data_IF_533242926781
#
_entry.id   IF_533242926781
#
_cell.length_a   1.000
_cell.length_b   1.000
_cell.length_c   1.000
_cell.angle_alpha   90.00
_cell.angle_beta   90.00
_cell.angle_gamma   90.00
#
_symmetry.space_group_name_H-M   'P 1'
#
loop_
_entity.id
_entity.type
_entity.pdbx_description
1 polymer ?
#
# COMPACT_ATOMS: atom_id res chain seq x y z
N UNK A 1 19.42 16.38 -25.82
CA UNK A 1 18.89 16.24 -26.88
C UNK A 1 17.64 16.20 -27.23
N UNK A 2 17.11 16.20 -26.18
CA UNK A 2 15.31 16.65 -26.69
C UNK A 2 14.87 18.15 -26.50
N UNK A 3 15.84 18.85 -25.98
CA UNK A 3 15.60 20.03 -26.10
C UNK A 3 15.99 20.51 -27.28
N UNK A 4 16.86 19.98 -28.01
CA UNK A 4 17.34 20.59 -29.72
C UNK A 4 16.36 20.21 -30.27
N UNK A 5 15.67 19.15 -30.36
CA UNK A 5 14.90 18.53 -30.99
C UNK A 5 13.71 19.17 -30.91
N UNK A 6 13.09 19.28 -29.83
CA UNK A 6 12.07 20.28 -29.71
C UNK A 6 12.06 22.02 -30.32
N UNK A 7 13.39 22.23 -29.89
CA UNK A 7 13.22 23.94 -30.69
C UNK A 7 13.31 23.91 -32.00
N UNK A 8 13.84 22.66 -32.61
CA UNK A 8 14.11 21.77 -33.94
C UNK A 8 12.42 22.20 -34.84
N UNK A 9 11.83 21.23 -34.13
CA UNK A 9 10.56 20.90 -34.44
C UNK A 9 9.90 22.30 -34.51
N UNK A 10 9.80 22.88 -32.92
CA UNK A 10 9.26 24.62 -33.01
C UNK A 10 9.37 25.41 -34.28
N UNK A 11 10.79 25.15 -34.87
CA UNK A 11 11.15 26.12 -35.99
C UNK A 11 10.47 25.50 -37.08
N UNK A 12 10.63 24.26 -37.57
CA UNK A 12 9.98 23.80 -38.32
C UNK A 12 8.27 23.96 -38.94
N UNK A 13 7.34 24.08 -37.38
CA UNK A 13 6.14 24.33 -37.50
C UNK A 13 6.05 25.29 -37.54
N UNK A 14 6.38 26.46 -36.68
CA UNK A 14 6.35 28.14 -37.12
C UNK A 14 7.19 28.71 -38.82
N UNK A 15 8.15 27.85 -39.33
CA UNK A 15 8.28 28.04 -41.03
C UNK A 15 7.55 27.38 -41.51
N UNK A 16 6.96 26.14 -41.84
CA UNK A 16 6.43 25.83 -42.74
C UNK A 16 4.66 25.78 -42.55
N UNK A 17 4.36 25.85 -40.57
CA UNK A 17 3.09 25.50 -40.81
C UNK A 17 2.32 27.64 -40.37
N UNK A 18 2.58 27.43 -39.43
CA UNK A 18 2.50 29.30 -38.89
C UNK A 18 2.49 30.23 -39.86
N UNK A 19 4.03 30.43 -40.50
CA UNK A 19 4.27 31.65 -41.46
C UNK A 19 2.99 31.16 -42.47
N UNK A 20 2.91 30.17 -43.20
CA UNK A 20 2.12 30.09 -44.10
C UNK A 20 0.33 29.96 -43.99
N UNK A 21 -0.06 29.32 -42.69
CA UNK A 21 -1.84 29.47 -42.31
C UNK A 21 -2.02 31.09 -42.00
N UNK A 22 -0.71 32.10 -41.35
CA UNK A 22 -0.85 33.35 -40.94
C UNK A 22 -0.99 34.13 -42.87
N UNK A 23 -0.70 34.03 -43.33
CA UNK A 23 -0.13 34.19 -44.86
C UNK A 23 -1.99 34.22 -45.63
N UNK A 24 -2.56 33.18 -45.42
CA UNK A 24 -4.08 32.33 -45.76
C UNK A 24 -4.65 33.08 -45.19
N UNK A 25 -5.74 33.84 -45.83
CA UNK A 25 -7.15 34.54 -45.66
C UNK A 25 -8.36 33.08 -45.68
N UNK A 26 -8.24 32.25 -45.86
CA UNK A 26 -8.93 31.14 -46.59
C UNK A 26 -9.72 30.46 -45.59
N UNK A 27 -11.03 30.56 -45.03
CA UNK A 27 -11.38 29.73 -44.48
C UNK A 27 -11.23 28.02 -44.47
N UNK A 28 -11.65 28.25 -45.38
CA UNK A 28 -11.31 26.13 -45.69
C UNK A 28 -9.85 25.78 -45.26
N UNK A 29 -8.69 26.56 -45.46
CA UNK A 29 -7.91 26.36 -44.82
C UNK A 29 -7.77 26.40 -42.95
N UNK A 30 -8.23 26.99 -42.32
CA UNK A 30 -9.00 27.27 -40.88
C UNK A 30 -9.50 26.14 -40.06
N UNK A 31 -10.40 25.76 -41.51
CA UNK A 31 -11.08 23.88 -41.02
C UNK A 31 -10.24 23.13 -41.47
N UNK A 32 -9.35 23.18 -41.89
CA UNK A 32 -8.94 21.84 -42.36
C UNK A 32 -7.58 22.10 -40.81
N UNK A 33 -7.42 22.77 -40.64
CA UNK A 33 -6.06 22.97 -39.33
C UNK A 33 -7.60 22.98 -38.20
N UNK A 34 -8.78 23.00 -37.98
CA UNK A 34 -9.63 22.72 -36.56
C UNK A 34 -9.62 21.22 -36.62
N UNK A 35 -10.17 20.59 -38.31
CA UNK A 35 -10.41 19.35 -38.47
C UNK A 35 -8.99 18.60 -37.67
N UNK A 36 -7.93 18.73 -38.15
CA UNK A 36 -6.39 18.08 -38.08
C UNK A 36 -6.42 18.17 -36.32
N UNK A 37 -6.96 19.05 -35.70
CA UNK A 37 -6.57 19.33 -34.30
C UNK A 37 -7.58 18.60 -33.68
N UNK A 38 -8.79 18.64 -34.03
CA UNK A 38 -9.72 17.35 -33.62
C UNK A 38 -9.24 16.11 -33.47
N UNK A 39 -9.04 15.49 -34.74
CA UNK A 39 -8.34 14.54 -35.17
C UNK A 39 -7.37 13.87 -34.07
N UNK A 40 -6.20 14.64 -34.07
CA UNK A 40 -5.15 14.27 -33.46
C UNK A 40 -5.27 14.31 -31.72
N UNK A 41 -6.28 14.89 -31.17
CA UNK A 41 -6.85 15.10 -30.21
C UNK A 41 -7.43 13.87 -29.84
N UNK A 42 -8.37 13.25 -30.82
CA UNK A 42 -9.49 12.12 -30.95
C UNK A 42 -8.38 10.75 -30.64
N UNK A 43 -7.42 11.02 -31.55
CA UNK A 43 -6.18 9.78 -31.88
C UNK A 43 -5.80 9.44 -30.46
N UNK A 44 -5.54 10.34 -29.53
CA UNK A 44 -4.79 10.59 -28.53
C UNK A 44 -5.83 10.18 -27.31
N UNK A 45 -7.02 10.08 -27.34
CA UNK A 45 -7.82 9.77 -26.82
C UNK A 45 -7.82 8.40 -26.51
N UNK A 46 -7.86 8.27 -28.54
CA UNK A 46 -8.08 6.62 -28.41
C UNK A 46 -6.53 5.73 -27.74
N UNK A 47 -6.10 6.36 -28.02
CA UNK A 47 -4.47 5.58 -27.64
C UNK A 47 -4.36 5.52 -25.79
N UNK A 48 -5.10 6.52 -25.22
CA UNK A 48 -4.98 6.60 -24.04
C UNK A 48 -6.04 5.90 -23.36
N UNK A 49 -6.85 5.19 -24.37
CA UNK A 49 -8.20 4.48 -23.66
C UNK A 49 -7.77 3.13 -24.08
N UNK A 50 -6.11 2.71 -24.95
CA UNK A 50 -5.73 1.43 -25.67
C UNK A 50 -7.04 0.74 -27.04
N UNK A 51 -7.96 1.78 -27.32
CA UNK A 51 -8.92 1.35 -28.44
C UNK A 51 -7.89 1.24 -29.39
N UNK A 52 -6.50 1.39 -29.57
CA UNK A 52 -5.97 0.94 -31.05
C UNK A 52 -4.95 -0.26 -30.63
N UNK A 53 -5.08 -1.03 -29.60
CA UNK A 53 -4.14 -1.94 -28.58
C UNK A 53 -2.78 -1.66 -28.61
N UNK A 54 -2.30 -0.37 -28.65
CA UNK A 54 -1.24 0.17 -28.68
C UNK A 54 -0.46 0.44 -27.36
N UNK A 55 -1.25 0.29 -26.47
CA UNK A 55 -0.99 0.22 -24.97
C UNK A 55 -0.94 -1.21 -24.34
N UNK A 56 -0.78 -2.49 -24.88
CA UNK A 56 -0.44 -3.65 -24.76
C UNK A 56 0.81 -3.63 -23.79
N UNK A 57 1.57 -2.83 -23.91
CA UNK A 57 3.01 -2.88 -23.00
C UNK A 57 3.37 -1.58 -22.23
N UNK A 58 1.77 -0.87 -22.13
CA UNK A 58 1.77 0.18 -20.79
C UNK A 58 1.32 -0.67 -19.50
N UNK A 59 0.80 -1.93 -19.25
CA UNK A 59 0.21 -2.25 -18.41
C UNK A 59 1.00 -2.25 -17.08
N UNK A 60 2.44 -2.25 -17.55
CA UNK A 60 3.14 -2.27 -16.40
C UNK A 60 2.94 -1.16 -15.27
N UNK A 61 3.05 0.23 -16.26
CA UNK A 61 2.57 1.44 -15.23
C UNK A 61 1.29 1.50 -14.62
N UNK A 62 0.61 1.11 -15.76
CA UNK A 62 -0.80 1.35 -14.98
C UNK A 62 -1.16 -0.02 -13.59
N UNK A 63 -0.69 -1.14 -13.63
CA UNK A 63 -0.38 -2.22 -12.69
C UNK A 63 -0.37 -1.87 -11.50
N UNK A 64 1.15 -0.59 -11.61
CA UNK A 64 1.57 0.14 -10.48
C UNK A 64 0.77 1.17 -9.92
N UNK A 65 -0.02 1.44 -10.58
CA UNK A 65 -0.52 2.69 -9.74
C UNK A 65 -2.09 2.70 -9.88
N UNK A 66 -2.73 1.36 -10.67
CA UNK A 66 -4.48 1.32 -10.80
C UNK A 66 -4.25 0.44 -9.69
N UNK A 67 -3.64 -0.86 -10.08
CA UNK A 67 -3.82 -1.46 -8.31
C UNK A 67 -3.96 -1.12 -6.98
N UNK A 68 -3.04 -0.11 -6.47
CA UNK A 68 -2.73 0.72 -5.43
C UNK A 68 -4.05 1.71 -5.30
N UNK A 69 -3.96 2.70 -6.22
CA UNK A 69 -5.13 3.56 -6.19
C UNK A 69 -6.19 2.84 -6.08
N UNK A 70 -7.03 2.09 -6.41
CA UNK A 70 -8.17 1.40 -7.15
C UNK A 70 -8.25 0.50 -5.21
N UNK A 71 -7.50 0.07 -4.88
CA UNK A 71 -7.73 0.04 -3.15
C UNK A 71 -7.54 1.22 -2.54
N UNK A 72 -6.68 2.26 -2.82
CA UNK A 72 -6.74 3.26 -2.27
C UNK A 72 -8.39 4.03 -2.21
N UNK A 73 -9.22 3.61 -2.75
CA UNK A 73 -10.99 4.27 -2.93
C UNK A 73 -11.91 3.24 -1.75
N UNK A 74 -11.81 3.38 -0.36
CA UNK A 74 -11.90 2.26 0.51
C UNK A 74 -13.34 2.84 0.23
N UNK A 75 -13.73 3.89 -0.92
CA UNK A 75 -15.18 4.48 -0.28
C UNK A 75 -16.02 3.34 -1.92
N UNK A 76 -15.37 2.97 -2.60
CA UNK A 76 -15.78 2.54 -3.78
C UNK A 76 -16.02 1.15 -3.75
N UNK A 77 -15.64 0.14 -2.62
CA UNK A 77 -15.71 -0.94 -2.69
C UNK A 77 -15.85 -1.88 -1.43
N UNK A 78 -17.43 -0.84 -0.76
CA UNK A 78 -17.06 -2.06 0.66
C UNK A 78 -18.72 -2.56 -0.05
N UNK A 79 -17.94 -3.98 0.15
CA UNK A 79 -18.90 -4.82 0.49
C UNK A 79 -20.13 -4.95 1.28
N UNK A 80 -21.01 -5.31 1.10
CA UNK A 80 -22.26 -6.25 1.90
C UNK A 80 -22.04 -5.69 3.41
N UNK A 81 -20.62 -6.60 3.79
CA UNK A 81 -20.09 -6.93 5.16
C UNK A 81 -19.75 -6.00 5.89
N UNK A 82 -18.75 -4.84 5.35
CA UNK A 82 -18.04 -3.87 5.67
C UNK A 82 -19.45 -2.69 6.21
N UNK A 83 -20.37 -2.92 5.23
CA UNK A 83 -21.66 -1.84 4.94
C UNK A 83 -22.18 -2.08 6.60
N UNK A 84 -22.82 -3.53 6.79
CA UNK A 84 -23.72 -3.67 7.73
C UNK A 84 -22.72 -3.39 9.20
N UNK A 85 -21.43 -3.93 9.39
CA UNK A 85 -20.28 -3.45 10.39
C UNK A 85 -20.58 -1.89 10.38
N UNK A 86 -20.39 -1.17 9.69
CA UNK A 86 -20.77 0.51 10.22
C UNK A 86 -22.21 0.87 10.40
N UNK A 87 -23.19 0.14 9.84
CA UNK A 87 -24.51 0.37 10.27
C UNK A 87 -24.27 -0.22 11.94
N UNK A 88 -23.72 -1.36 12.37
CA UNK A 88 -23.80 -1.72 13.73
C UNK A 88 -23.28 -1.36 14.10
N UNK A 89 -21.98 -0.73 13.89
CA UNK A 89 -21.17 0.10 14.95
C UNK A 89 -21.41 1.65 15.00
N UNK A 90 -22.77 2.04 14.28
CA UNK A 90 -22.72 3.32 13.99
C UNK A 90 -21.26 4.34 13.34
N UNK A 91 -20.61 3.72 12.68
CA UNK A 91 -19.92 4.66 11.74
C UNK A 91 -20.34 4.97 10.93
N UNK A 92 -20.03 6.25 11.10
CA UNK A 92 -21.08 7.65 10.06
C UNK A 92 -19.67 7.78 9.25
N UNK A 93 -19.47 7.51 7.79
CA UNK A 93 -18.55 8.08 6.94
C UNK A 93 -18.97 9.18 6.34
N UNK A 94 -20.03 9.50 6.07
CA UNK A 94 -20.56 10.60 5.31
C UNK A 94 -19.91 12.04 5.81
N UNK A 95 -20.31 11.81 7.51
CA UNK A 95 -19.79 13.15 7.75
C UNK A 95 -18.18 13.30 8.59
N UNK A 96 -18.04 12.30 7.68
CA UNK A 96 -16.34 12.13 8.32
C UNK A 96 -15.40 13.41 7.89
N UNK A 97 -14.68 13.68 8.90
CA UNK A 97 -13.26 14.97 8.62
C UNK A 97 -12.41 13.94 7.78
N UNK A 98 -11.31 14.75 7.52
CA UNK A 98 -10.11 13.62 6.38
C UNK A 98 -9.08 13.01 7.06
N UNK A 99 -9.39 12.94 8.36
CA UNK A 99 -8.83 12.03 9.54
C UNK A 99 -9.78 10.60 9.36
N UNK A 100 -10.95 10.63 9.58
CA UNK A 100 -11.31 10.26 10.21
C UNK A 100 -12.01 8.80 8.25
N UNK A 101 -11.76 9.60 7.24
CA UNK A 101 -11.27 8.84 6.01
C UNK A 101 -10.41 8.59 5.77
N UNK A 102 -9.13 8.34 6.32
CA UNK A 102 -8.16 7.25 6.14
C UNK A 102 -8.50 6.15 7.19
N UNK A 103 -9.33 6.07 7.82
CA UNK A 103 -9.60 4.30 8.30
C UNK A 103 -10.55 3.56 7.24
N UNK A 104 -9.14 2.28 7.48
CA UNK A 104 -9.41 1.57 6.10
C UNK A 104 -10.07 0.28 6.82
N UNK A 105 -11.64 -0.09 6.88
CA UNK A 105 -12.28 -1.12 7.25
C UNK A 105 -12.72 -2.25 6.13
N UNK A 106 -12.67 -3.34 6.05
CA UNK A 106 -12.67 -4.49 5.03
C UNK A 106 -13.06 -5.83 6.14
N UNK A 107 -14.28 -6.55 5.62
CA UNK A 107 -14.65 -7.75 6.18
C UNK A 107 -15.08 -8.77 5.24
N UNK A 108 -15.19 -10.11 5.71
CA UNK A 108 -16.09 -10.99 4.86
C UNK A 108 -16.72 -11.58 5.73
N UNK A 109 -17.21 -11.20 6.87
CA UNK A 109 -18.39 -11.12 8.00
C UNK A 109 -18.83 -10.08 8.70
N UNK A 110 -19.35 -10.19 8.69
CA UNK A 110 -20.45 -8.47 10.02
C UNK A 110 -21.24 -9.88 11.02
N UNK A 111 -21.15 -11.05 11.38
CA UNK A 111 -21.57 -11.95 12.27
C UNK A 111 -19.83 -12.08 13.42
N UNK A 112 -20.14 -11.83 14.51
CA UNK A 112 -18.96 -11.96 15.70
C UNK A 112 -18.77 -13.29 16.57
N UNK A 113 -20.00 -13.73 15.95
CA UNK A 113 -19.98 -14.67 16.76
C UNK A 113 -19.44 -15.96 15.55
N UNK A 114 -19.02 -16.00 14.66
CA UNK A 114 -17.67 -16.39 13.63
C UNK A 114 -16.65 -16.66 14.44
N UNK A 115 -15.73 -17.80 13.58
CA UNK A 115 -14.67 -17.94 14.63
C UNK A 115 -13.77 -16.66 13.48
N UNK A 116 -13.06 -16.02 14.14
CA UNK A 116 -12.30 -14.37 13.62
C UNK A 116 -11.01 -14.53 13.55
N UNK A 117 -10.10 -13.86 12.14
CA UNK A 117 -9.02 -13.84 11.97
C UNK A 117 -9.27 -11.83 12.17
N UNK A 118 -8.34 -10.90 13.14
CA UNK A 118 -8.40 -9.36 13.13
C UNK A 118 -6.87 -9.49 12.41
N UNK A 119 -7.17 -7.87 11.90
CA UNK A 119 -6.06 -7.46 11.04
C UNK A 119 -6.16 -6.35 11.26
N UNK A 120 -4.86 -5.46 12.40
CA UNK A 120 -4.83 -4.25 12.76
C UNK A 120 -3.61 -3.53 12.54
N UNK A 121 -3.65 -1.99 12.43
CA UNK A 121 -2.75 -1.41 12.09
C UNK A 121 -2.84 -0.36 11.01
N UNK A 122 -2.33 -0.04 10.31
CA UNK A 122 -1.80 1.24 9.21
C UNK A 122 -2.50 0.88 7.61
N UNK A 123 -1.88 1.41 6.52
CA UNK A 123 -1.89 0.47 5.27
C UNK A 123 -1.77 -0.29 5.14
N UNK A 124 -0.42 -0.76 5.69
CA UNK A 124 0.53 -2.13 5.29
C UNK A 124 -0.59 -3.07 5.78
N UNK A 125 -1.09 -2.91 7.04
CA UNK A 125 -2.26 -4.09 7.60
C UNK A 125 -3.02 -3.85 6.61
N UNK A 126 -3.78 -3.20 6.35
CA UNK A 126 -4.81 -3.28 4.74
C UNK A 126 -4.24 -4.11 4.27
N UNK A 127 -3.49 -4.12 3.59
CA UNK A 127 -3.36 -4.71 2.56
C UNK A 127 -3.19 -6.00 2.30
N UNK A 128 -2.07 -6.29 3.68
CA UNK A 128 -1.87 -7.61 4.03
C UNK A 128 -3.06 -8.70 4.29
N UNK A 129 -4.35 -7.67 5.04
CA UNK A 129 -5.56 -7.94 5.62
C UNK A 129 -6.17 -8.22 4.29
N UNK A 130 -6.20 -8.08 3.31
CA UNK A 130 -7.37 -8.27 1.69
C UNK A 130 -6.45 -9.40 1.49
N UNK A 131 -5.21 -9.81 1.81
CA UNK A 131 -4.90 -11.20 1.05
C UNK A 131 -4.88 -12.46 1.92
N UNK A 132 -5.32 -12.32 3.27
CA UNK A 132 -5.95 -13.14 4.09
C UNK A 132 -7.37 -13.30 3.93
N UNK A 133 -7.96 -12.00 3.68
CA UNK A 133 -9.53 -11.95 3.60
C UNK A 133 -9.27 -12.73 2.27
N UNK A 134 -9.05 -13.09 1.21
CA UNK A 134 -9.12 -13.65 0.15
C UNK A 134 -9.11 -14.91 0.18
N UNK A 135 -8.11 -15.20 1.12
CA UNK A 135 -7.09 -16.81 1.10
C UNK A 135 -7.32 -17.54 2.41
N UNK A 136 -7.98 -17.29 3.25
CA UNK A 136 -7.79 -18.02 4.19
C UNK A 136 -9.55 -18.55 4.52
N UNK A 137 -9.80 -19.38 4.10
CA UNK A 137 -10.94 -20.22 4.18
C UNK A 137 -11.33 -20.84 5.59
N UNK A 138 -10.53 -20.68 6.51
CA UNK A 138 -11.45 -21.36 7.98
C UNK A 138 -11.71 -20.67 8.82
N UNK A 139 -11.16 -19.08 8.67
CA UNK A 139 -11.86 -18.25 9.72
C UNK A 139 -12.28 -17.11 8.66
N UNK A 140 -13.35 -16.73 9.28
CA UNK A 140 -13.30 -15.07 9.13
C UNK A 140 -12.44 -13.83 9.08
N UNK A 141 -12.39 -12.73 8.16
CA UNK A 141 -11.62 -12.01 8.56
C UNK A 141 -12.08 -10.51 8.69
N UNK A 142 -11.68 -9.78 9.79
CA UNK A 142 -12.19 -8.54 9.81
C UNK A 142 -10.97 -7.63 9.65
N UNK A 143 -10.57 -6.25 8.89
CA UNK A 143 -9.79 -5.59 8.72
C UNK A 143 -10.27 -4.44 9.30
N UNK A 144 -9.18 -3.85 10.33
CA UNK A 144 -8.86 -2.30 10.40
C UNK A 144 -8.46 -1.67 10.77
N UNK A 145 -7.94 -0.90 10.11
CA UNK A 145 -6.80 -0.18 9.68
C UNK A 145 -6.45 0.83 10.01
N UNK A 146 -6.24 2.15 9.98
CA UNK A 146 -5.72 3.56 9.90
C UNK A 146 -4.36 3.57 9.22
N UNK A 147 -4.76 4.71 7.67
CA UNK A 147 -3.40 4.69 7.10
C UNK A 147 -2.60 6.08 7.67
N UNK A 148 -1.38 5.91 7.95
CA UNK A 148 -0.84 6.05 8.50
C UNK A 148 -0.69 6.30 10.15
N UNK A 149 -1.29 5.26 10.69
CA UNK A 149 -1.53 5.52 12.40
C UNK A 149 -1.34 3.90 12.83
N UNK A 150 -0.24 3.65 13.33
CA UNK A 150 -0.04 2.20 13.04
C UNK A 150 -1.42 2.05 15.02
N UNK A 151 -1.57 0.57 15.22
CA UNK A 151 -2.72 -0.04 16.16
C UNK A 151 -1.68 0.49 17.80
N UNK A 152 -2.70 1.31 18.74
CA UNK A 152 -1.96 1.02 19.99
C UNK A 152 -3.12 1.41 20.79
N UNK A 153 -2.87 1.06 22.50
CA UNK A 153 -3.96 0.82 23.51
C UNK A 153 -3.66 2.47 24.07
N UNK A 154 -2.66 3.45 24.03
CA UNK A 154 -2.39 4.50 24.45
C UNK A 154 -3.28 5.35 24.21
N UNK A 155 -4.00 5.70 25.28
CA UNK A 155 -4.59 7.33 25.23
C UNK A 155 -3.88 8.58 24.75
N UNK A 156 -2.73 8.59 25.27
CA UNK A 156 -2.14 9.66 25.38
C UNK A 156 -1.11 10.19 24.02
N UNK A 157 -1.22 8.93 23.72
CA UNK A 157 -0.23 8.92 21.93
C UNK A 157 -1.01 9.92 21.29
N UNK A 158 0.16 10.20 20.25
CA UNK A 158 -0.90 10.97 18.80
C UNK A 158 -1.22 9.43 18.18
N UNK A 159 -1.20 8.34 18.21
CA UNK A 159 -1.24 7.54 17.62
C UNK A 159 -2.65 6.98 18.04
N UNK A 160 -3.24 7.21 19.11
CA UNK A 160 -4.34 7.30 19.55
C UNK A 160 -5.66 8.32 18.81
N UNK A 161 -5.12 8.96 18.81
CA UNK A 161 -5.95 10.67 18.25
C UNK A 161 -6.36 10.09 16.71
N UNK A 162 -5.54 9.52 16.28
CA UNK A 162 -5.90 9.28 14.67
C UNK A 162 -6.62 8.26 14.32
N UNK A 163 -6.49 7.48 15.94
CA UNK A 163 -7.40 6.29 15.32
C UNK A 163 -9.34 6.76 15.97
N UNK A 164 -9.14 7.24 16.99
CA UNK A 164 -10.47 8.33 18.11
C UNK A 164 -11.84 7.28 16.90
N UNK A 165 -11.63 7.49 16.17
CA UNK A 165 -13.05 7.29 15.09
C UNK A 165 -13.49 5.63 15.45
N UNK A 166 -12.58 4.93 14.86
CA UNK A 166 -12.82 3.32 15.28
C UNK A 166 -12.34 2.53 16.65
N UNK A 167 -12.36 3.82 17.43
CA UNK A 167 -11.60 2.89 18.74
C UNK A 167 -12.90 2.31 19.14
N UNK A 168 -14.01 2.57 19.68
CA UNK A 168 -15.13 1.68 20.15
C UNK A 168 -15.33 0.47 19.27
N UNK A 169 -15.30 0.73 18.20
CA UNK A 169 -14.98 -0.75 17.11
C UNK A 169 -14.14 -1.69 17.51
N UNK A 170 -12.86 -1.61 17.35
CA UNK A 170 -11.73 -2.15 17.68
C UNK A 170 -11.83 -2.59 19.12
N UNK A 171 -11.91 -1.88 20.33
CA UNK A 171 -12.45 -2.62 21.61
C UNK A 171 -13.50 -3.51 20.91
N UNK A 172 -14.74 -3.80 20.80
CA UNK A 172 -15.63 -4.37 20.83
C UNK A 172 -14.87 -5.46 20.15
N UNK A 173 -14.25 -5.50 18.92
CA UNK A 173 -13.53 -6.78 18.39
C UNK A 173 -12.29 -7.18 19.43
N UNK A 174 -12.19 -6.60 20.07
CA UNK A 174 -10.77 -7.46 20.47
C UNK A 174 -11.20 -8.10 22.11
N UNK A 175 -12.71 -7.73 22.23
CA UNK A 175 -13.12 -7.93 23.46
C UNK A 175 -14.04 -9.04 22.75
N UNK A 176 -14.05 -10.06 21.43
CA UNK A 176 -15.15 -10.85 21.24
C UNK A 176 -13.97 -12.19 21.61
N UNK A 177 -14.65 -13.32 22.32
CA UNK A 177 -14.37 -14.18 22.70
C UNK A 177 -14.04 -15.58 21.33
N UNK A 178 -14.40 -15.11 20.37
CA UNK A 178 -14.35 -15.91 18.83
C UNK A 178 -13.05 -15.53 18.01
N UNK A 179 -12.29 -14.01 18.20
CA UNK A 179 -11.02 -14.18 17.83
C UNK A 179 -10.04 -15.27 18.19
N UNK A 180 -9.69 -15.98 17.11
CA UNK A 180 -8.56 -16.90 16.79
C UNK A 180 -7.36 -16.25 16.59
N UNK A 181 -7.62 -14.96 15.51
CA UNK A 181 -5.83 -15.07 15.42
C UNK A 181 -6.08 -13.25 14.97
N UNK A 182 -5.05 -12.59 15.74
CA UNK A 182 -4.46 -10.96 15.66
C UNK A 182 -3.59 -10.44 14.90
N UNK A 183 -3.40 -10.14 13.97
CA UNK A 183 -1.83 -10.32 12.71
C UNK A 183 -1.73 -8.42 13.06
N UNK A 184 -0.98 -7.90 13.55
CA UNK A 184 -0.62 -6.55 13.77
C UNK A 184 0.59 -6.17 12.65
N UNK A 185 0.34 -5.47 11.80
CA UNK A 185 1.90 -4.35 11.18
C UNK A 185 1.52 -3.05 11.08
N UNK A 186 2.49 -2.31 10.67
CA UNK A 186 2.54 -1.34 10.11
C UNK A 186 4.00 -0.92 10.08
N UNK A 187 3.71 0.43 8.80
CA UNK A 187 4.79 1.36 8.36
C UNK A 187 6.37 1.47 9.67
N UNK A 188 7.10 0.98 9.98
CA UNK A 188 8.21 0.82 11.09
C UNK A 188 9.48 0.74 10.51
N UNK A 189 10.51 2.24 10.65
CA UNK A 189 11.57 1.97 10.26
C UNK A 189 12.18 2.84 11.16
N UNK A 190 13.52 2.97 11.45
CA UNK A 190 14.10 3.92 12.31
C UNK A 190 13.64 5.55 12.38
N UNK A 191 13.69 5.89 11.00
CA UNK A 191 13.28 7.76 10.33
C UNK A 191 11.68 7.69 10.51
N UNK A 192 10.84 6.43 10.48
CA UNK A 192 9.81 6.43 10.42
C UNK A 192 8.88 6.51 11.81
N UNK A 193 9.70 6.08 12.64
CA UNK A 193 9.76 5.88 14.36
C UNK A 193 10.10 7.21 15.08
N UNK A 194 11.59 7.94 14.84
CA UNK A 194 11.64 9.10 15.01
C UNK A 194 10.57 10.29 14.67
N UNK A 195 10.06 10.39 13.14
CA UNK A 195 8.88 11.25 13.04
C UNK A 195 8.04 11.15 13.69
N UNK A 196 7.31 9.86 13.88
CA UNK A 196 5.91 9.69 14.20
C UNK A 196 6.31 10.18 16.35
N UNK A 197 7.20 9.90 16.73
CA UNK A 197 7.60 9.64 18.13
C UNK A 197 8.33 10.83 18.18
N UNK A 198 9.36 11.30 17.57
CA UNK A 198 10.26 12.27 18.25
C UNK A 198 11.49 11.28 19.28
N UNK A 199 11.28 10.00 19.96
CA UNK A 199 11.85 9.47 20.94
C UNK A 199 12.04 8.15 20.58
N UNK A 200 12.68 7.27 20.58
CA UNK A 200 12.72 6.00 20.27
C UNK A 200 12.25 4.94 22.00
N UNK A 201 12.44 6.04 23.14
CA UNK A 201 11.64 5.26 24.19
C UNK A 201 10.32 5.47 24.21
N UNK A 202 9.68 6.38 23.35
CA UNK A 202 8.29 6.28 23.28
C UNK A 202 7.51 5.49 22.35
N UNK A 203 8.37 4.94 21.60
CA UNK A 203 7.96 4.00 20.92
C UNK A 203 8.12 2.28 21.38
N UNK A 204 9.62 2.49 22.01
CA UNK A 204 10.04 1.69 23.13
C UNK A 204 8.83 0.79 24.23
N UNK A 205 7.82 1.95 24.77
CA UNK A 205 7.08 2.44 26.03
C UNK A 205 5.30 1.73 25.45
N UNK A 206 5.30 2.05 23.68
CA UNK A 206 4.09 1.82 23.43
C UNK A 206 4.28 -0.06 23.00
N UNK A 207 5.48 -0.38 22.56
CA UNK A 207 5.47 -2.00 22.10
C UNK A 207 5.42 -2.67 23.53
N UNK A 208 5.82 -2.10 24.38
CA UNK A 208 6.07 -3.00 25.91
C UNK A 208 4.71 -3.04 26.32
N UNK A 209 3.67 -1.71 26.42
CA UNK A 209 2.67 -1.76 26.82
C UNK A 209 1.32 -2.46 25.49
N UNK A 210 1.77 -2.23 24.31
CA UNK A 210 1.10 -3.28 23.27
C UNK A 210 1.04 -4.67 23.68
N UNK A 211 2.38 -4.90 23.38
CA UNK A 211 2.72 -6.71 23.82
C UNK A 211 2.06 -7.39 24.96
N UNK A 212 2.12 -6.45 26.31
CA UNK A 212 1.81 -6.72 27.88
C UNK A 212 0.44 -7.00 28.14
N UNK A 213 -0.23 -6.20 26.77
CA UNK A 213 -2.02 -6.12 26.88
C UNK A 213 -1.95 -7.35 25.83
N UNK A 214 -1.78 -7.34 24.69
CA UNK A 214 -1.82 -8.96 23.83
C UNK A 214 -1.55 -10.32 24.66
N UNK A 215 -0.10 -9.99 25.28
CA UNK A 215 0.05 -11.27 25.70
C UNK A 215 -1.25 -12.06 27.17
N UNK A 216 -1.65 -10.86 27.41
CA UNK A 216 -2.86 -11.64 28.48
C UNK A 216 -4.50 -11.99 27.22
N UNK A 217 -4.50 -12.10 26.26
CA UNK A 217 -5.46 -12.76 25.60
C UNK A 217 -5.35 -13.73 25.28
N UNK A 218 -6.68 -14.38 24.83
CA UNK A 218 -6.56 -15.80 24.75
C UNK A 218 -7.03 -16.24 22.98
N UNK A 219 -6.05 -15.43 22.56
CA UNK A 219 -5.66 -15.96 20.94
C UNK A 219 -4.49 -15.84 20.53
N UNK A 220 -3.82 -16.17 19.38
CA UNK A 220 -2.79 -16.40 18.72
C UNK A 220 -2.46 -14.98 18.34
N UNK A 221 -1.53 -14.17 18.39
CA UNK A 221 -0.63 -12.78 18.15
C UNK A 221 -0.18 -13.10 17.46
N UNK A 222 0.01 -12.71 15.86
CA UNK A 222 1.14 -12.44 14.80
C UNK A 222 1.28 -10.55 14.72
N UNK A 223 2.42 -10.44 15.52
CA UNK A 223 3.56 -9.37 14.77
C UNK A 223 4.22 -9.65 13.64
N UNK A 224 4.04 -9.13 12.84
CA UNK A 224 4.63 -8.69 11.44
C UNK A 224 5.61 -7.47 11.64
N UNK A 225 6.95 -7.40 11.44
CA UNK A 225 7.76 -6.65 11.63
C UNK A 225 7.30 -5.84 9.77
N UNK A 226 7.64 -4.72 9.72
CA UNK A 226 7.18 -4.10 8.25
C UNK A 226 8.58 -4.84 7.27
N UNK A 227 7.93 -4.58 5.72
CA UNK A 227 9.08 -5.08 4.85
C UNK A 227 10.12 -3.84 4.76
N UNK A 228 11.26 -3.99 4.00
CA UNK A 228 11.83 -3.24 3.50
C UNK A 228 11.41 -1.98 2.63
N UNK A 229 11.62 -0.44 3.54
CA UNK A 229 10.98 0.27 2.67
C UNK A 229 12.18 1.46 1.64
N UNK A 230 11.63 1.71 0.51
CA UNK A 230 12.97 2.09 -0.69
C UNK A 230 12.89 3.29 -0.42
N UNK A 231 14.14 3.48 -0.68
CA UNK A 231 14.67 4.71 -0.75
C UNK A 231 14.41 5.84 -2.25
N UNK A 232 13.44 4.89 -3.24
CA UNK A 232 13.39 5.45 -4.57
C UNK A 232 11.99 5.09 -4.74
N UNK A 233 11.12 5.22 -5.79
CA UNK A 233 10.00 5.17 -6.12
C UNK A 233 10.44 3.71 -7.45
N UNK A 234 9.42 2.85 -7.63
CA UNK A 234 9.81 1.79 -7.81
C UNK A 234 9.39 1.72 -9.54
N UNK A 235 8.73 2.96 -9.94
CA UNK A 235 8.16 3.21 -11.46
C UNK A 235 9.76 3.88 -12.07
N UNK A 236 11.00 4.32 -11.16
CA UNK A 236 11.65 5.10 -11.75
C UNK A 236 13.16 3.77 -12.05
N UNK A 237 12.74 2.56 -12.14
CA UNK A 237 13.56 1.41 -12.09
C UNK A 237 12.97 0.73 -13.71
N UNK A 238 11.73 1.53 -14.13
CA UNK A 238 11.54 0.55 -15.53
C UNK A 238 12.06 1.72 -16.56
N UNK A 239 12.79 0.87 -17.49
CA UNK A 239 13.08 1.64 -18.84
C UNK A 239 12.18 1.23 -19.83
N UNK A 240 11.52 2.14 -20.42
CA UNK A 240 10.98 2.21 -21.85
C UNK A 240 11.82 2.33 -23.03
N UNK A 241 11.60 1.17 -23.89
CA UNK A 241 12.05 1.54 -25.08
C UNK A 241 10.28 1.71 -26.15
N UNK A 242 11.38 1.83 -27.34
CA UNK A 242 9.72 1.62 -28.40
C UNK A 242 9.07 0.29 -28.47
N UNK A 243 9.45 -0.49 -28.26
CA UNK A 243 9.43 -1.85 -28.09
C UNK A 243 9.23 -2.55 -26.96
N UNK A 244 9.97 -2.34 -26.16
CA UNK A 244 10.26 -2.89 -24.33
C UNK A 244 10.43 -2.26 -23.77
N UNK A 245 10.36 -2.61 -22.40
CA UNK A 245 9.78 -2.60 -21.52
C UNK A 245 11.08 -3.37 -20.37
N UNK A 246 12.21 -2.63 -19.93
CA UNK A 246 13.38 -3.33 -18.61
C UNK A 246 13.43 -2.49 -18.00
N UNK A 247 14.18 -3.48 -17.11
CA UNK A 247 13.94 -2.84 -15.54
C UNK A 247 15.59 -3.09 -15.10
N UNK A 248 15.94 -1.84 -14.69
CA UNK A 248 17.70 -1.58 -14.60
C UNK A 248 18.08 -2.33 -13.65
N UNK A 249 19.35 -3.08 -13.88
CA UNK A 249 19.64 -3.81 -13.12
C UNK A 249 20.06 -3.82 -11.77
N UNK A 250 20.44 -2.08 -11.20
CA UNK A 250 20.42 -1.41 -10.27
C UNK A 250 19.21 -1.16 -9.62
N UNK A 251 18.39 -2.32 -10.12
CA UNK A 251 17.02 -1.82 -9.16
C UNK A 251 17.08 -3.00 -8.46
N UNK A 252 17.45 -2.36 -6.70
CA UNK A 252 17.54 -3.00 -5.43
C UNK A 252 18.07 -2.31 -4.72
N UNK A 253 17.13 -2.34 -3.47
CA UNK A 253 17.40 -1.86 -2.28
C UNK A 253 18.70 -2.47 -1.47
N UNK A 254 19.79 -1.62 -0.96
CA UNK A 254 20.94 -1.96 -0.49
C UNK A 254 20.58 -2.76 0.47
N UNK A 255 21.11 -4.49 1.16
CA UNK A 255 21.08 -5.05 2.35
C UNK A 255 21.18 -4.33 3.22
N UNK A 256 22.66 -3.42 3.14
CA UNK A 256 23.32 -2.72 4.16
C UNK A 256 22.80 -2.03 4.74
N UNK A 257 21.93 -1.05 3.47
CA UNK A 257 20.99 -0.11 3.84
C UNK A 257 20.10 -0.13 4.56
N UNK A 258 19.07 -1.19 3.96
CA UNK A 258 17.88 -1.78 4.83
C UNK A 258 18.19 -2.11 6.33
N UNK A 259 19.31 -2.70 6.67
CA UNK A 259 19.70 -3.17 7.80
C UNK A 259 19.96 -1.44 8.88
N UNK A 260 20.98 -0.78 8.60
CA UNK A 260 20.46 0.35 8.64
C UNK A 260 19.55 1.07 9.37
N UNK A 261 18.90 1.38 7.95
CA UNK A 261 16.91 2.21 8.39
C UNK A 261 16.67 1.51 9.20
N UNK A 262 16.47 0.05 9.53
CA UNK A 262 15.73 -1.33 10.38
C UNK A 262 16.39 -1.52 12.02
N UNK A 263 17.79 -0.97 11.97
CA UNK A 263 18.43 -1.54 13.53
C UNK A 263 17.83 -1.30 14.58
N UNK A 264 17.68 0.12 15.10
CA UNK A 264 16.83 0.04 16.24
C UNK A 264 15.50 -0.39 16.24
N UNK A 265 14.79 -0.20 15.56
CA UNK A 265 13.26 -0.80 15.19
C UNK A 265 13.60 -2.18 15.81
N UNK A 266 14.11 -3.21 15.03
CA UNK A 266 14.21 -4.82 15.18
C UNK A 266 14.88 -5.11 16.33
N UNK A 267 16.12 -4.06 17.08
CA UNK A 267 16.54 -4.60 18.02
C UNK A 267 15.49 -4.27 19.34
N UNK A 268 15.14 -3.26 19.22
CA UNK A 268 13.27 -2.89 20.12
C UNK A 268 12.59 -3.86 20.25
N UNK A 269 12.02 -4.44 18.73
CA UNK A 269 11.09 -5.64 18.27
C UNK A 269 11.76 -7.27 19.66
N UNK A 270 12.88 -7.13 19.11
CA UNK A 270 13.61 -8.54 20.04
C UNK A 270 13.80 -8.79 21.35
N UNK A 271 13.94 -6.84 21.86
CA UNK A 271 14.37 -6.88 23.23
C UNK A 271 13.06 -6.86 24.34
N UNK A 272 11.40 -6.38 23.09
CA UNK A 272 10.53 -6.39 24.25
C UNK A 272 9.62 -7.97 23.80
N UNK A 273 9.85 -8.61 22.74
CA UNK A 273 9.22 -10.03 22.42
C UNK A 273 9.84 -10.77 23.32
N UNK A 274 10.91 -10.56 23.91
CA UNK A 274 11.70 -11.46 24.79
C UNK A 274 10.79 -11.62 26.16
N UNK A 275 10.11 -10.89 26.33
CA UNK A 275 9.59 -10.81 27.49
C UNK A 275 7.72 -11.74 27.09
N UNK A 276 7.44 -11.65 26.09
CA UNK A 276 6.08 -11.81 26.03
C UNK A 276 6.23 -13.31 24.94
N UNK A 277 6.33 -14.20 25.39
CA UNK A 277 6.88 -15.00 24.33
C UNK A 277 5.36 -15.72 23.74
N UNK A 278 4.19 -15.47 23.90
CA UNK A 278 3.08 -16.31 23.27
C UNK A 278 2.86 -15.39 22.30
N UNK A 279 3.38 -14.30 21.96
CA UNK A 279 3.51 -13.42 20.72
C UNK A 279 4.75 -13.71 19.99
N UNK A 280 3.96 -14.27 18.74
CA UNK A 280 4.50 -14.66 17.88
C UNK A 280 5.16 -13.49 16.52
N UNK A 281 6.62 -13.56 16.78
CA UNK A 281 7.49 -12.45 16.09
C UNK A 281 7.60 -13.09 14.18
N UNK A 282 7.14 -11.89 13.55
CA UNK A 282 7.58 -12.95 11.69
C UNK A 282 8.09 -11.73 11.33
N UNK A 283 9.58 -11.84 11.15
CA UNK A 283 10.27 -10.84 9.96
C UNK A 283 10.45 -11.17 8.45
N UNK A 284 9.70 -10.29 7.90
CA UNK A 284 9.78 -10.95 6.48
C UNK A 284 11.26 -11.01 5.55
N UNK A 285 11.86 -10.23 6.54
CA UNK A 285 13.32 -9.85 5.64
C UNK A 285 13.75 -11.00 4.72
N UNK A 286 13.66 -12.24 5.27
CA UNK A 286 14.37 -13.07 4.13
C UNK A 286 13.43 -13.96 3.15
N UNK A 287 12.48 -12.93 2.69
CA UNK A 287 11.07 -13.15 1.63
C UNK A 287 11.76 -12.19 0.65
N UNK A 288 12.06 -11.14 1.32
CA UNK A 288 12.58 -9.71 0.07
C UNK A 288 13.84 -9.80 -0.31
N UNK A 289 14.78 -10.01 1.28
CA UNK A 289 16.35 -9.74 1.01
C UNK A 289 17.16 -11.31 0.93
N UNK A 290 18.18 -10.82 0.48
CA UNK A 290 19.33 -11.87 0.54
C UNK A 290 20.36 -11.36 1.11
N UNK A 291 21.49 -11.63 1.17
CA UNK A 291 22.60 -11.07 1.55
C UNK A 291 23.36 -9.65 1.20
N UNK A 292 23.07 -9.16 -0.14
CA UNK A 292 23.48 -8.45 -0.41
C UNK A 292 22.79 -6.88 -0.62
N UNK A 293 20.97 -7.31 -1.32
CA UNK A 293 20.42 -7.13 -1.55
C UNK A 293 18.43 -7.52 -1.19
N UNK A 294 17.57 -6.59 -0.81
CA UNK A 294 16.27 -6.48 -1.26
C UNK A 294 15.64 -6.31 -2.48
N UNK A 295 14.89 -7.03 -3.36
CA UNK A 295 14.40 -7.50 -4.27
C UNK A 295 13.29 -6.35 -4.36
N UNK A 296 13.07 -5.77 -5.42
CA UNK A 296 12.08 -5.08 -5.69
C UNK A 296 10.83 -5.12 -6.97
N UNK A 297 11.72 -6.42 -7.35
CA UNK A 297 10.78 -7.03 -8.99
C UNK A 297 10.83 -8.68 -8.78
N UNK A 298 10.30 -9.37 -9.10
CA UNK A 298 10.59 -10.82 -9.44
C UNK A 298 9.76 -11.26 -10.68
N UNK A 299 10.57 -11.70 -11.59
CA UNK A 299 10.36 -12.29 -12.54
C UNK A 299 9.71 -11.00 -14.02
N UNK A 300 10.24 -10.15 -13.53
CA UNK A 300 9.52 -8.71 -14.15
C UNK A 300 8.33 -8.15 -14.06
N UNK A 301 8.00 -8.63 -13.03
CA UNK A 301 7.02 -8.07 -11.89
C UNK A 301 7.18 -7.50 -10.83
N UNK A 302 6.88 -6.22 -10.24
CA UNK A 302 6.93 -5.83 -8.84
C UNK A 302 6.04 -6.08 -8.10
N UNK A 303 7.02 -6.07 -6.73
CA UNK A 303 6.38 -6.26 -5.65
C UNK A 303 5.69 -5.39 -4.78
N UNK A 304 6.82 -3.62 -5.24
CA UNK A 304 6.31 -3.11 -4.49
C UNK A 304 5.45 -1.93 -5.72
N UNK A 305 4.85 -1.36 -4.46
CA UNK A 305 3.50 -0.37 -5.95
C UNK A 305 3.86 1.15 -5.60
N UNK A 306 4.93 1.57 -4.25
CA UNK A 306 5.69 2.72 -4.40
C UNK A 306 6.84 2.58 -2.96
N UNK A 307 7.11 3.62 -2.45
CA UNK A 307 8.40 3.38 -1.70
C UNK A 307 8.29 2.20 -0.42
N UNK A 308 6.76 2.35 0.25
CA UNK A 308 6.76 1.03 0.81
C UNK A 308 5.64 0.34 1.00
N UNK A 309 4.26 0.17 -0.07
CA UNK A 309 3.33 -0.59 0.34
C UNK A 309 3.89 -1.65 -0.93
N UNK A 310 3.58 -2.81 -0.35
CA UNK A 310 3.59 -3.72 -1.51
C UNK A 310 2.74 -3.43 -2.79
N UNK A 311 2.68 -4.36 -3.59
CA UNK A 311 1.66 -4.56 -4.82
C UNK A 311 1.02 -5.91 -4.51
N UNK A 312 -0.12 -6.72 -5.13
CA UNK A 312 -0.92 -7.80 -4.56
C UNK A 312 0.44 -9.26 -4.49
N UNK A 313 1.28 -9.15 -6.08
CA UNK A 313 2.40 -9.91 -6.10
C UNK A 313 3.03 -10.12 -4.62
N UNK A 314 3.79 -8.73 -4.44
CA UNK A 314 3.97 -8.56 -3.01
C UNK A 314 3.75 -9.24 -1.65
N UNK A 315 1.84 -8.91 -1.36
CA UNK A 315 1.58 -9.43 -0.69
C UNK A 315 1.22 -10.49 -0.33
N UNK A 316 1.15 -11.59 -1.64
CA UNK A 316 1.22 -12.57 -1.66
C UNK A 316 1.96 -13.47 -1.15
N UNK A 317 3.58 -12.76 -1.25
CA UNK A 317 4.67 -13.50 -1.06
C UNK A 317 4.65 -13.58 0.19
N UNK A 318 4.38 -12.12 0.71
CA UNK A 318 4.35 -12.02 2.57
C UNK A 318 3.37 -12.82 3.33
N UNK A 319 2.13 -13.17 2.70
CA UNK A 319 1.39 -13.95 3.16
C UNK A 319 1.24 -15.28 3.14
N UNK A 320 2.69 -15.71 1.77
CA UNK A 320 2.71 -17.16 1.93
C UNK A 320 4.18 -17.35 3.36
N UNK A 321 4.83 -16.47 3.51
CA UNK A 321 5.78 -16.68 4.34
C UNK A 321 4.75 -16.74 6.05
N UNK A 322 3.83 -15.40 6.04
CA UNK A 322 3.01 -15.80 7.33
C UNK A 322 2.39 -16.97 7.65
N UNK A 323 1.89 -18.05 6.36
CA UNK A 323 0.96 -19.27 6.87
C UNK A 323 2.18 -20.08 7.27
N UNK A 324 3.77 -20.00 7.24
CA UNK A 324 4.88 -21.02 7.46
C UNK A 324 4.02 -21.18 9.29
N UNK A 325 4.26 -19.72 9.97
CA UNK A 325 4.00 -19.53 11.44
C UNK A 325 2.42 -20.16 11.52
N UNK A 326 1.15 -20.59 11.27
CA UNK A 326 0.21 -20.40 11.35
C UNK A 326 -0.20 -21.77 11.24
N UNK A 327 -0.04 -22.86 12.67
CA UNK A 327 -0.15 -24.30 12.49
C UNK A 327 -1.71 -25.12 11.70
N UNK A 328 -2.65 -24.18 11.79
CA UNK A 328 -3.84 -24.83 11.19
C UNK A 328 -4.31 -23.62 9.85
N UNK A 329 -3.53 -23.26 8.81
CA UNK A 329 -3.93 -22.56 7.90
C UNK A 329 -4.11 -23.64 6.44
N UNK A 330 -5.30 -23.91 6.59
CA UNK A 330 -5.60 -24.53 5.48
C UNK A 330 -7.46 -24.16 5.10
#
# INVERSE_FOLDING_TARGET
MVLIICVFLAFLVYRFIELYARAQKSYVFALILLVAMIFTGLLGIAIQKDKLGLNSKRDFAQVLNFELFALADPLKHDDIHTKTLFEKFNINRNSATNEQRMSLIKANTADLNENLNLIMGDSHAYFLGIEILKNDKKFKSIVSAASTCPFSFDENTDYRKCRAFIRDFESKLLSSPNIKRLFITALANDATILGQTKNYKIYEQYLDDLFKILSNKNYAVYFIIDTPNLTFEPISCVQRYLNDIKIKPTCFLARDLYDEQTKIYKKMVKKISAKYPKITIIDPTPVFCDDKKCVIFENGKPLYGDTNHLTPLGEKKLFNEIKKYIKDFE
#
